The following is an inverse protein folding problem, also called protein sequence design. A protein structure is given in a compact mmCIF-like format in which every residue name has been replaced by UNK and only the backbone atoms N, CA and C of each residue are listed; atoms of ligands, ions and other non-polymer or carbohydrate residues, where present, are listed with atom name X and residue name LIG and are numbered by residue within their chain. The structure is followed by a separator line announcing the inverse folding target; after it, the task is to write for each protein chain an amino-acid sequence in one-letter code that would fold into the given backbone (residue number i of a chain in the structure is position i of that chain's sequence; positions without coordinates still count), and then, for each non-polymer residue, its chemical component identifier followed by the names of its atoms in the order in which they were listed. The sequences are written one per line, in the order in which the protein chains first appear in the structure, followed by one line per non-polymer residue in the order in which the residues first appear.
data_IF_264318822822
#
_entry.id   IF_264318822822
#
_cell.length_a   1.000
_cell.length_b   1.000
_cell.length_c   1.000
_cell.angle_alpha   90.00
_cell.angle_beta   90.00
_cell.angle_gamma   90.00
#
_symmetry.space_group_name_H-M   'P 1'
#
loop_
_entity.id
_entity.type
_entity.pdbx_description
1 polymer ?
#
# COMPACT_ATOMS: atom_id res chain seq x y z
N UNK A 1 9.82 -4.72 -9.31
CA UNK A 1 10.89 -5.39 -8.10
C UNK A 1 9.21 -6.29 -7.62
N UNK A 2 9.27 -6.86 -6.40
CA UNK A 2 8.33 -8.10 -6.43
C UNK A 2 7.44 -7.02 -5.17
N UNK A 3 6.17 -7.29 -5.67
CA UNK A 3 4.84 -6.73 -4.96
C UNK A 3 5.03 -7.12 -3.04
N UNK A 4 4.47 -6.67 -2.72
CA UNK A 4 4.58 -7.28 -1.37
C UNK A 4 3.00 -7.80 -1.36
N UNK A 5 3.23 -8.74 -0.74
CA UNK A 5 1.87 -9.63 -0.92
C UNK A 5 1.63 -9.33 0.35
N UNK A 6 -0.49 -9.04 0.60
CA UNK A 6 -1.08 -9.04 1.53
C UNK A 6 -0.35 -10.02 2.56
N UNK A 7 -0.21 -11.31 2.97
CA UNK A 7 -0.05 -11.86 3.85
C UNK A 7 1.48 -11.49 4.61
N UNK A 8 2.02 -10.58 3.93
CA UNK A 8 3.44 -9.23 5.01
C UNK A 8 2.41 -8.82 5.60
N UNK A 9 1.72 -8.20 5.45
CA UNK A 9 0.64 -7.01 6.01
C UNK A 9 0.14 -7.52 7.47
N UNK A 10 -0.90 -9.08 6.54
CA UNK A 10 -1.69 -9.50 7.74
C UNK A 10 -0.63 -10.18 8.76
N UNK A 11 0.73 -10.62 8.91
CA UNK A 11 1.75 -11.06 9.55
C UNK A 11 2.09 -9.57 10.61
N UNK A 12 2.27 -8.21 10.03
CA UNK A 12 2.54 -7.24 10.66
C UNK A 12 0.96 -6.82 11.84
N UNK A 13 -0.42 -6.95 11.04
CA UNK A 13 -1.32 -7.08 11.83
C UNK A 13 -1.32 -8.04 12.78
N UNK A 14 -1.57 -9.48 12.87
CA UNK A 14 -1.27 -9.95 13.66
C UNK A 14 -0.10 -10.71 15.25
N UNK A 15 1.03 -10.31 14.12
CA UNK A 15 2.45 -9.89 15.01
C UNK A 15 2.18 -8.56 16.35
N UNK A 16 1.58 -7.94 15.87
CA UNK A 16 1.68 -6.29 16.77
C UNK A 16 0.33 -5.70 17.15
N UNK A 17 -0.75 -6.32 16.91
CA UNK A 17 -2.64 -6.58 17.27
C UNK A 17 -2.99 -5.40 16.70
N UNK A 18 -2.64 -4.76 15.77
CA UNK A 18 -3.23 -4.03 14.71
C UNK A 18 -4.45 -4.23 13.83
N UNK A 19 -5.22 -3.80 13.58
CA UNK A 19 -7.04 -3.63 13.17
C UNK A 19 -6.75 -3.33 11.03
N UNK A 20 -5.22 -2.62 10.98
CA UNK A 20 -5.40 -2.03 10.22
C UNK A 20 -3.82 -1.98 9.54
N UNK A 21 -3.09 -2.41 8.58
CA UNK A 21 -2.23 -2.16 7.91
C UNK A 21 -1.67 -1.75 6.77
N UNK A 22 -0.91 -0.61 6.45
CA UNK A 22 -0.92 -0.27 5.24
C UNK A 22 0.71 0.16 5.14
N UNK A 23 1.35 -0.60 4.03
CA UNK A 23 2.81 -0.68 3.87
C UNK A 23 2.62 0.47 2.28
N UNK A 24 3.70 1.44 2.78
CA UNK A 24 4.38 2.11 1.72
C UNK A 24 5.63 1.66 1.74
N UNK A 25 5.95 1.27 0.49
CA UNK A 25 7.77 1.09 0.35
C UNK A 25 8.20 1.60 -0.98
N UNK A 26 9.30 1.93 -0.74
CA UNK A 26 9.78 3.10 -1.83
C UNK A 26 11.42 2.06 -2.10
N UNK A 27 11.54 2.26 -3.19
CA UNK A 27 13.08 2.04 -3.88
C UNK A 27 13.62 3.20 -4.06
N UNK A 28 14.56 3.94 -3.32
CA UNK A 28 15.67 5.08 -3.53
C UNK A 28 17.19 5.03 -4.13
N UNK A 29 17.59 5.50 -5.26
CA UNK A 29 18.98 5.72 -5.59
C UNK A 29 19.31 5.12 -6.56
N UNK A 30 18.51 4.24 -7.12
CA UNK A 30 19.12 3.13 -8.72
C UNK A 30 18.36 3.94 -9.60
N UNK A 31 19.08 3.79 -10.95
CA UNK A 31 18.82 4.19 -12.27
C UNK A 31 17.84 3.00 -12.76
N UNK A 32 16.88 2.90 -13.56
CA UNK A 32 16.21 4.45 -14.07
C UNK A 32 15.08 4.82 -12.98
N UNK A 33 15.20 6.42 -13.32
CA UNK A 33 13.95 6.87 -13.06
C UNK A 33 12.72 6.45 -13.63
N UNK A 34 11.45 6.19 -13.43
CA UNK A 34 10.87 6.49 -11.79
C UNK A 34 11.51 5.16 -10.64
N UNK A 35 11.99 5.82 -9.76
CA UNK A 35 12.16 5.25 -8.56
C UNK A 35 10.98 4.30 -8.28
N UNK A 36 10.83 2.90 -7.87
CA UNK A 36 10.33 1.95 -7.60
C UNK A 36 9.32 1.90 -6.55
N UNK A 37 7.82 2.18 -6.78
CA UNK A 37 7.14 2.64 -5.20
C UNK A 37 5.82 1.22 -5.54
N UNK A 38 5.27 1.56 -3.95
CA UNK A 38 4.93 -0.09 -3.62
C UNK A 38 3.55 0.50 -2.55
N UNK A 39 2.47 0.01 -2.71
CA UNK A 39 1.57 0.27 -1.36
C UNK A 39 0.68 -1.30 -1.26
N UNK A 40 0.67 -1.72 0.05
CA UNK A 40 -0.26 -2.89 0.43
C UNK A 40 -1.13 -1.93 1.09
N UNK A 41 -2.36 -2.61 1.49
CA UNK A 41 -2.99 -2.57 2.53
C UNK A 41 -3.58 -3.83 2.97
N UNK A 42 -3.85 -4.35 4.13
CA UNK A 42 -4.69 -4.84 5.16
C UNK A 42 -5.52 -4.68 6.13
N UNK A 43 -6.78 -5.51 6.04
CA UNK A 43 -7.66 -4.97 7.73
C UNK A 43 -7.98 -6.67 7.85
N UNK A 44 -8.59 -6.49 9.15
CA UNK A 44 -8.56 -7.91 10.00
C UNK A 44 -10.14 -8.30 9.52
N UNK A 45 -10.98 -7.07 9.27
CA UNK A 45 -12.34 -7.59 9.19
C UNK A 45 -12.66 -6.69 7.44
N UNK A 46 -13.97 -7.10 6.71
CA UNK A 46 -14.24 -6.89 5.25
C UNK A 46 -14.32 -5.37 5.17
N UNK A 47 -15.09 -4.44 7.06
CA UNK A 47 -14.74 -2.85 7.11
C UNK A 47 -13.58 -2.61 6.86
N UNK A 48 -12.95 -3.21 7.62
CA UNK A 48 -11.23 -2.30 8.24
C UNK A 48 -10.57 -2.50 6.88
N UNK A 49 -10.73 -3.57 5.43
CA UNK A 49 -10.46 -3.85 4.47
C UNK A 49 -10.63 -2.82 3.48
N UNK A 50 -11.96 -1.96 3.95
CA UNK A 50 -12.43 -1.27 2.77
C UNK A 50 -11.82 0.04 3.25
N UNK A 51 -11.79 0.63 4.38
CA UNK A 51 -11.17 1.67 5.58
C UNK A 51 -9.39 1.76 4.50
N UNK A 52 -9.01 0.74 5.00
CA UNK A 52 -7.32 0.40 4.72
C UNK A 52 -7.00 0.67 2.93
N UNK A 53 -8.29 0.27 2.33
CA UNK A 53 -8.43 0.19 0.67
C UNK A 53 -7.99 1.46 0.28
N UNK A 54 -9.27 2.26 0.68
CA UNK A 54 -9.36 4.00 0.77
C UNK A 54 -8.26 4.61 1.29
N UNK A 55 -7.90 4.79 2.22
CA UNK A 55 -6.55 4.83 2.92
C UNK A 55 -5.40 5.08 1.93
N UNK A 56 -5.03 3.57 1.36
CA UNK A 56 -4.33 3.69 0.59
C UNK A 56 -4.49 4.03 -1.06
N UNK A 57 -5.77 4.35 -1.60
CA UNK A 57 -5.74 4.76 -3.09
C UNK A 57 -5.55 6.55 -2.43
N UNK A 58 -5.77 7.16 -1.20
CA UNK A 58 -5.73 8.63 -0.63
C UNK A 58 -4.07 8.52 -1.04
N UNK A 59 -3.48 8.09 -0.62
CA UNK A 59 -1.80 7.65 -0.61
C UNK A 59 -1.45 7.73 -2.18
N UNK A 60 -1.66 6.53 -2.53
CA UNK A 60 -1.25 6.70 -4.31
C UNK A 60 -1.70 7.80 -5.09
N UNK A 61 -3.00 8.34 -4.98
CA UNK A 61 -3.34 8.94 -5.93
C UNK A 61 -3.30 10.44 -5.57
N UNK A 62 -3.75 10.96 -4.11
CA UNK A 62 -3.48 12.29 -3.47
C UNK A 62 -1.97 12.61 -3.08
N UNK A 63 -1.60 11.88 -2.23
CA UNK A 63 0.13 12.14 -2.36
C UNK A 63 0.73 11.96 -2.88
N UNK A 64 1.40 10.43 -3.21
CA UNK A 64 2.19 10.08 -4.22
C UNK A 64 1.52 10.47 -5.68
N UNK A 65 0.83 11.18 -6.11
CA UNK A 65 0.18 11.05 -7.50
C UNK A 65 0.71 10.42 -8.25
N UNK A 66 0.26 9.06 -7.99
CA UNK A 66 0.36 8.19 -9.17
C UNK A 66 -0.86 8.53 -10.16
N UNK A 67 -0.87 7.94 -11.59
CA UNK A 67 -2.17 8.00 -12.09
C UNK A 67 -3.04 6.98 -12.05
N UNK A 68 -4.67 7.58 -12.18
CA UNK A 68 -5.62 6.10 -11.62
C UNK A 68 -5.69 5.46 -13.27
N UNK A 69 -5.35 4.33 -13.31
CA UNK A 69 -6.04 3.66 -14.51
C UNK A 69 -7.32 4.33 -15.08
N UNK A 70 -7.17 4.88 -16.27
CA UNK A 70 -8.73 5.30 -16.85
C UNK A 70 -8.92 6.50 -17.17
N UNK A 71 -7.57 7.84 -16.09
CA UNK A 71 -8.04 9.27 -16.02
C UNK A 71 -6.82 9.91 -17.10
N UNK A 72 -7.34 10.33 -18.25
CA UNK A 72 -6.33 10.97 -19.07
C UNK A 72 -6.04 12.51 -18.56
#
# INVERSE_FOLDING_TARGET
MKPIPISAAERIAKEFGYDQVIIVARKVGDDPDPHGEHVTTFGVTKAHCAVAARAGDFLKYKVMGWVKDGEK
#
